data_IF_774652541076
#
_entry.id   IF_774652541076
#
_cell.length_a   1.000
_cell.length_b   1.000
_cell.length_c   1.000
_cell.angle_alpha   90.00
_cell.angle_beta   90.00
_cell.angle_gamma   90.00
#
_symmetry.space_group_name_H-M   'P 1'
#
loop_
_entity.id
_entity.type
_entity.pdbx_description
1 polymer ?
#
# COMPACT_ATOMS: atom_id res chain seq x y z
N UNK A 1 -1.61 37.36 -26.05
CA UNK A 1 -1.11 37.32 -24.55
C UNK A 1 -1.87 36.38 -23.78
N UNK A 2 -2.89 36.86 -23.49
CA UNK A 2 -3.74 36.18 -22.46
C UNK A 2 -4.29 34.47 -22.88
N UNK A 3 -4.80 34.32 -23.99
CA UNK A 3 -5.35 32.85 -24.56
C UNK A 3 -3.87 32.16 -24.12
N UNK A 4 -2.13 32.40 -24.21
CA UNK A 4 -1.36 31.56 -24.26
C UNK A 4 -1.53 31.32 -22.90
N UNK A 5 -1.75 32.29 -21.74
CA UNK A 5 -1.87 31.96 -20.28
C UNK A 5 -3.05 31.19 -19.77
N UNK A 6 -4.52 31.10 -20.54
CA UNK A 6 -5.23 29.99 -20.32
C UNK A 6 -5.20 28.92 -20.91
N UNK A 7 -4.53 28.69 -21.91
CA UNK A 7 -3.74 26.98 -22.47
C UNK A 7 -3.19 26.77 -21.74
N UNK A 8 -2.33 27.25 -21.16
CA UNK A 8 -1.03 26.79 -20.21
C UNK A 8 -1.64 26.53 -18.41
N UNK A 9 -2.61 26.88 -18.48
CA UNK A 9 -3.64 27.26 -16.89
C UNK A 9 -4.19 26.14 -17.40
N UNK A 10 -4.79 25.83 -18.13
CA UNK A 10 -5.14 24.38 -18.81
C UNK A 10 -4.79 23.03 -18.66
N UNK A 11 -3.52 23.50 -18.98
CA UNK A 11 -2.83 21.89 -19.13
C UNK A 11 -2.29 21.89 -17.62
N UNK A 12 -1.79 22.92 -17.19
CA UNK A 12 -1.88 22.34 -15.58
C UNK A 12 -2.76 21.66 -15.00
N UNK A 13 -3.90 22.19 -15.05
CA UNK A 13 -5.10 21.50 -14.44
C UNK A 13 -4.99 20.08 -15.03
N UNK A 14 -5.08 20.14 -16.22
CA UNK A 14 -5.70 18.57 -16.49
C UNK A 14 -4.23 17.85 -16.38
N UNK A 15 -3.04 18.18 -15.97
CA UNK A 15 -1.91 17.72 -15.81
C UNK A 15 -1.96 16.89 -14.03
N UNK A 16 -2.35 18.08 -13.12
CA UNK A 16 -2.57 18.01 -11.81
C UNK A 16 -3.94 16.93 -11.78
N UNK A 17 -5.28 16.67 -12.21
CA UNK A 17 -5.74 15.94 -12.37
C UNK A 17 -5.79 14.60 -12.41
N UNK A 18 -4.80 14.29 -13.83
CA UNK A 18 -3.93 13.06 -14.41
C UNK A 18 -3.39 12.61 -12.66
N UNK A 19 -2.60 13.21 -12.26
CA UNK A 19 -1.68 12.68 -11.49
C UNK A 19 -3.03 12.67 -10.39
N UNK A 20 -4.14 13.10 -10.18
CA UNK A 20 -4.75 13.04 -8.93
C UNK A 20 -5.70 11.46 -9.03
N UNK A 21 -6.15 11.38 -10.39
CA UNK A 21 -7.16 9.86 -10.42
C UNK A 21 -5.85 8.56 -10.18
N UNK A 22 -4.79 8.72 -11.01
CA UNK A 22 -3.73 7.46 -10.09
C UNK A 22 -3.50 7.11 -9.05
N UNK A 23 -3.71 8.31 -8.24
CA UNK A 23 -3.69 7.86 -6.99
C UNK A 23 -4.40 7.30 -6.12
N UNK A 24 -5.68 7.50 -6.47
CA UNK A 24 -6.75 6.76 -5.58
C UNK A 24 -6.89 5.47 -5.84
N UNK A 25 -6.39 4.63 -6.35
CA UNK A 25 -6.62 3.29 -6.93
C UNK A 25 -6.14 2.60 -5.48
N UNK A 26 -6.86 1.14 -4.44
CA UNK A 26 -6.18 0.93 -4.01
C UNK A 26 -6.55 -0.55 -4.25
N UNK A 27 -4.77 -1.48 -3.97
CA UNK A 27 -4.56 -2.43 -4.57
C UNK A 27 -4.34 -3.38 -3.15
N UNK A 28 -4.82 -4.55 -3.80
CA UNK A 28 -4.29 -5.73 -2.60
C UNK A 28 -2.97 -5.56 -2.59
N UNK A 29 -1.80 -5.68 -2.13
CA UNK A 29 -0.63 -6.04 -2.18
C UNK A 29 -0.05 -7.29 -1.55
N UNK A 30 -0.27 -7.66 -0.74
CA UNK A 30 0.24 -9.04 -0.34
C UNK A 30 -1.28 -9.66 0.86
N UNK A 31 -1.24 -11.34 1.38
CA UNK A 31 -1.67 -11.79 2.15
C UNK A 31 -0.90 -12.55 3.16
N UNK A 32 -1.38 -12.55 4.12
CA UNK A 32 -0.70 -12.98 5.29
C UNK A 32 -1.53 -13.85 6.10
N UNK A 33 -1.13 -15.67 6.59
CA UNK A 33 -1.75 -16.14 7.15
C UNK A 33 -1.88 -16.00 8.81
N UNK A 34 -1.25 -15.26 8.89
CA UNK A 34 -1.42 -14.64 10.42
C UNK A 34 -1.61 -12.87 10.58
N UNK A 35 -2.54 -12.31 11.49
CA UNK A 35 -2.42 -10.91 12.13
C UNK A 35 -1.33 -10.34 12.50
N UNK A 36 -0.13 -11.32 12.89
CA UNK A 36 0.92 -10.67 13.49
C UNK A 36 1.96 -10.08 12.52
N UNK A 37 1.93 -10.86 11.65
CA UNK A 37 3.06 -10.41 10.70
C UNK A 37 2.20 -9.52 9.54
N UNK A 38 0.85 -9.74 9.59
CA UNK A 38 0.27 -8.62 8.82
C UNK A 38 0.31 -7.00 9.36
N UNK A 39 0.20 -6.81 11.19
CA UNK A 39 0.29 -5.97 11.71
C UNK A 39 1.91 -5.34 11.57
N UNK A 40 2.79 -6.93 11.88
CA UNK A 40 4.15 -6.01 11.78
C UNK A 40 4.44 -5.27 10.24
N UNK A 41 4.13 -5.78 9.24
CA UNK A 41 3.83 -5.12 7.46
C UNK A 41 3.36 -3.50 7.69
N UNK A 42 2.42 -3.31 8.37
CA UNK A 42 1.34 -2.61 8.11
C UNK A 42 2.30 -1.37 9.44
N UNK A 43 2.83 -1.98 10.71
CA UNK A 43 3.27 -1.34 11.20
C UNK A 43 4.51 -0.54 10.59
N UNK A 44 5.06 -1.24 9.99
CA UNK A 44 6.65 -0.91 8.99
C UNK A 44 6.41 0.19 7.99
N UNK A 45 5.49 -0.14 7.18
CA UNK A 45 4.69 1.19 6.03
C UNK A 45 3.79 2.51 7.11
N UNK A 46 3.90 2.03 8.36
CA UNK A 46 2.81 3.27 8.76
C UNK A 46 4.21 4.29 10.08
N UNK A 47 5.62 3.61 9.63
CA UNK A 47 6.76 4.15 9.92
C UNK A 47 7.34 5.05 9.03
N UNK A 48 6.98 4.32 8.09
CA UNK A 48 7.22 5.01 6.75
C UNK A 48 6.69 6.49 5.83
N UNK A 49 5.10 6.24 6.78
CA UNK A 49 4.08 7.05 6.37
C UNK A 49 3.21 6.87 5.27
N UNK A 50 3.37 5.20 5.01
CA UNK A 50 2.71 4.98 3.89
C UNK A 50 1.20 4.11 4.17
N UNK A 51 -0.11 5.11 3.55
CA UNK A 51 -0.88 4.80 3.62
C UNK A 51 -1.49 3.10 3.43
N UNK A 52 -2.11 2.56 4.25
CA UNK A 52 -2.27 1.45 4.22
C UNK A 52 -2.80 0.59 4.96
N UNK A 53 -3.93 -0.51 5.03
CA UNK A 53 -4.94 -1.17 5.81
C UNK A 53 -5.14 -2.88 5.77
N UNK A 54 -5.63 -3.14 6.42
CA UNK A 54 -5.97 -4.44 6.94
C UNK A 54 -7.05 -4.60 7.01
N UNK A 55 -7.17 -6.23 5.73
CA UNK A 55 -8.65 -6.76 6.01
C UNK A 55 -8.67 -8.21 6.92
N UNK A 56 -9.84 -8.75 7.37
CA UNK A 56 -9.88 -10.24 8.16
C UNK A 56 -9.37 -9.87 9.60
N UNK A 57 -8.58 -9.41 10.11
CA UNK A 57 -7.90 -9.03 11.47
C UNK A 57 -8.84 -9.75 12.43
N UNK A 58 -9.71 -9.19 12.57
CA UNK A 58 -10.82 -9.82 13.77
C UNK A 58 -11.54 -11.62 13.38
N UNK A 59 -11.58 -11.32 12.14
CA UNK A 59 -11.65 -13.13 11.97
C UNK A 59 -11.13 -13.62 12.07
N UNK A 60 -9.67 -13.49 11.04
CA UNK A 60 -8.55 -14.49 12.15
C UNK A 60 -7.86 -14.63 12.91
N UNK A 61 -8.05 -13.44 13.89
CA UNK A 61 -7.36 -13.62 15.48
C UNK A 61 -8.82 -14.83 16.27
N UNK A 62 -10.12 -14.51 15.82
CA UNK A 62 -10.94 -15.60 16.27
C UNK A 62 -10.74 -16.99 15.86
N UNK A 63 -10.20 -16.90 15.02
CA UNK A 63 -10.50 -18.72 14.16
C UNK A 63 -9.34 -18.69 13.58
N UNK A 64 -7.68 -18.64 14.45
CA UNK A 64 -6.54 -19.22 14.12
C UNK A 64 -6.11 -20.43 13.69
N UNK A 65 -7.38 -21.17 13.08
CA UNK A 65 -7.08 -22.14 12.32
C UNK A 65 -6.88 -21.98 10.87
N UNK A 66 -5.95 -22.64 10.23
CA UNK A 66 -6.01 -22.44 8.36
C UNK A 66 -6.27 -23.18 7.78
N UNK A 67 -7.55 -23.19 8.44
CA UNK A 67 -8.70 -24.65 7.34
C UNK A 67 -9.49 -24.15 6.27
N UNK A 68 -9.37 -22.93 5.93
CA UNK A 68 -10.34 -21.96 4.57
C UNK A 68 -9.62 -21.35 4.17
N UNK A 69 -9.42 -21.75 2.47
CA UNK A 69 -8.55 -20.96 1.58
C UNK A 69 -10.21 -19.64 1.38
N UNK A 70 -9.09 -18.43 1.41
CA UNK A 70 -10.14 -16.94 1.81
C UNK A 70 -10.25 -16.28 3.33
N UNK A 71 -9.62 -16.60 4.12
CA UNK A 71 -9.41 -16.18 5.62
C UNK A 71 -7.73 -15.40 5.89
N UNK A 72 -7.23 -15.64 4.72
CA UNK A 72 -5.82 -14.43 4.85
C UNK A 72 -6.04 -13.01 5.21
N UNK A 73 -5.24 -12.67 5.55
CA UNK A 73 -5.82 -11.12 6.47
C UNK A 73 -4.77 -10.81 4.98
N UNK A 74 -5.90 -9.52 4.50
CA UNK A 74 -4.96 -8.80 3.44
C UNK A 74 -4.58 -7.52 3.72
N UNK A 75 -3.17 -7.02 2.81
CA UNK A 75 -2.92 -5.83 3.33
C UNK A 75 -3.02 -5.23 2.28
N UNK A 76 -3.90 -4.16 2.15
CA UNK A 76 -4.32 -3.48 0.72
C UNK A 76 -3.60 -1.66 1.06
N UNK A 77 -2.98 -1.14 -0.36
CA UNK A 77 -2.28 0.10 -0.32
C UNK A 77 -2.89 1.11 -1.05
N UNK A 78 -2.43 2.56 -1.77
CA UNK A 78 -2.55 3.17 -2.79
C UNK A 78 -1.60 2.36 -3.83
N UNK A 79 -1.84 2.12 -5.06
CA UNK A 79 -1.23 1.74 -6.32
C UNK A 79 -0.17 2.73 -6.70
N UNK A 80 -0.07 3.80 -6.29
CA UNK A 80 0.73 4.91 -6.59
C UNK A 80 2.03 4.55 -5.79
N UNK A 81 1.66 4.21 -4.73
CA UNK A 81 3.01 3.99 -3.55
C UNK A 81 3.41 2.12 -3.91
N UNK A 82 3.12 1.60 -4.57
CA UNK A 82 3.31 0.27 -5.15
C UNK A 82 4.91 0.09 -5.22
N UNK A 83 5.18 1.10 -5.75
CA UNK A 83 7.15 0.89 -5.70
C UNK A 83 7.96 1.47 -4.36
N UNK A 84 7.36 2.30 -3.74
CA UNK A 84 7.89 2.36 -2.54
C UNK A 84 7.85 1.50 -1.36
N UNK A 85 6.40 1.05 -1.38
CA UNK A 85 6.04 -0.06 -0.55
C UNK A 85 7.22 -1.53 -0.86
N UNK A 86 7.42 -1.67 -1.68
CA UNK A 86 8.57 -2.83 -2.52
C UNK A 86 10.30 -2.62 -2.14
N UNK A 87 10.17 -1.48 -1.64
CA UNK A 87 11.53 -1.12 -1.65
C UNK A 87 11.40 -1.08 -0.02
N UNK A 88 10.72 -0.91 0.28
CA UNK A 88 11.08 -0.79 2.14
C UNK A 88 10.62 -2.02 2.23
N UNK A 89 9.74 -3.06 1.96
CA UNK A 89 9.67 -4.54 2.23
C UNK A 89 11.02 -5.18 1.86
N UNK A 90 12.03 -4.98 0.93
CA UNK A 90 13.10 -5.37 0.47
C UNK A 90 14.36 -5.17 1.33
N UNK A 91 14.50 -3.80 2.65
CA UNK A 91 15.23 -2.70 2.89
C UNK A 91 15.52 -4.03 4.18
N UNK A 92 14.81 -4.80 5.21
CA UNK A 92 15.07 -5.16 5.92
C UNK A 92 16.15 -7.01 5.27
N UNK A 93 15.47 -7.23 4.46
CA UNK A 93 16.36 -8.21 3.69
C UNK A 93 17.76 -8.59 3.71
N UNK A 94 18.82 -7.67 3.88
CA UNK A 94 20.01 -7.84 3.84
C UNK A 94 20.33 -7.78 5.34
N UNK A 95 19.76 -8.10 6.46
CA UNK A 95 20.66 -7.58 7.50
C UNK A 95 20.59 -9.16 8.08
N UNK A 96 20.02 -10.40 7.86
CA UNK A 96 19.47 -11.53 8.18
C UNK A 96 20.50 -12.76 7.73
N UNK A 97 21.98 -12.38 8.71
CA UNK A 97 22.73 -13.39 8.66
C UNK A 97 24.53 -13.00 8.26
N UNK A 98 24.88 -12.44 9.79
CA UNK A 98 26.18 -13.08 9.51
C UNK A 98 26.35 -12.87 11.15
N UNK A 99 26.67 -14.30 12.21
CA UNK A 99 26.97 -14.83 12.95
C UNK A 99 26.92 -16.49 13.02
#
# INVERSE_FOLDING_TARGET
MLQKILKYLQSIVSFAFSVMEDNDKIILFNKYDSVIDANLAKTKLDAYGIPCFLTNETTSSLYPLPFMKGMEVGLFIFEADKARVHEIMMEDQHDGLKI
#
